data_IF_462129770645
#
_entry.id   IF_462129770645
#
_cell.length_a   1.000
_cell.length_b   1.000
_cell.length_c   1.000
_cell.angle_alpha   90.00
_cell.angle_beta   90.00
_cell.angle_gamma   90.00
#
_symmetry.space_group_name_H-M   'P 1'
#
loop_
_entity.id
_entity.type
_entity.pdbx_description
1 polymer ?
#
# COMPACT_ATOMS: atom_id res chain seq x y z
N UNK A 1 1.43 49.28 56.60
CA UNK A 1 1.01 49.39 55.66
C UNK A 1 1.83 48.06 55.23
N UNK A 2 0.60 47.20 54.93
CA UNK A 2 0.63 45.72 54.39
C UNK A 2 1.09 45.81 52.42
N UNK A 3 2.14 45.37 51.89
CA UNK A 3 2.14 45.41 50.51
C UNK A 3 1.82 43.96 50.47
N UNK A 4 0.40 43.82 50.15
CA UNK A 4 -0.22 42.77 49.18
C UNK A 4 0.52 42.41 47.47
N UNK A 5 1.32 41.47 48.26
CA UNK A 5 1.86 41.27 46.51
C UNK A 5 0.93 40.28 46.12
N UNK A 6 0.45 40.61 45.04
CA UNK A 6 -1.09 40.16 44.37
C UNK A 6 0.17 39.53 43.42
N UNK A 7 0.58 38.22 43.37
CA UNK A 7 1.07 37.23 42.87
C UNK A 7 0.47 37.37 41.37
N UNK A 8 0.80 37.73 40.11
CA UNK A 8 0.64 37.44 38.60
C UNK A 8 1.06 36.17 38.90
N UNK A 9 -0.35 35.33 38.12
CA UNK A 9 0.06 33.63 37.92
C UNK A 9 1.24 33.45 37.17
N UNK A 10 2.29 33.73 37.03
CA UNK A 10 3.33 33.13 36.69
C UNK A 10 3.78 31.90 36.96
N UNK A 11 4.13 31.42 35.97
CA UNK A 11 4.03 29.70 36.25
C UNK A 11 5.59 29.35 36.89
N UNK A 12 6.04 29.47 38.04
CA UNK A 12 7.00 29.53 37.79
C UNK A 12 7.86 28.01 37.62
N UNK A 13 8.74 28.24 36.31
CA UNK A 13 9.45 26.90 36.13
C UNK A 13 10.28 26.26 37.04
N UNK A 14 10.58 26.80 38.40
CA UNK A 14 10.93 26.53 39.31
C UNK A 14 10.49 25.64 40.40
N UNK A 15 9.67 26.06 40.04
CA UNK A 15 8.59 24.88 41.33
C UNK A 15 8.07 24.15 40.64
N UNK A 16 7.75 23.89 39.54
CA UNK A 16 6.97 22.54 38.80
C UNK A 16 8.17 21.68 38.56
N UNK A 17 9.55 21.97 38.59
CA UNK A 17 10.91 21.09 38.43
C UNK A 17 10.95 20.73 39.79
N UNK A 18 10.80 21.76 41.15
CA UNK A 18 10.26 20.66 42.28
C UNK A 18 9.52 20.19 43.20
N UNK A 19 8.60 20.14 42.16
CA UNK A 19 7.54 19.13 42.97
C UNK A 19 7.26 18.08 42.07
N UNK A 20 8.19 17.72 40.80
CA UNK A 20 8.18 16.90 39.81
C UNK A 20 9.43 16.28 40.89
N UNK A 21 10.46 16.51 41.08
CA UNK A 21 11.45 16.05 41.45
C UNK A 21 10.83 15.24 43.07
N UNK A 22 10.20 16.17 43.91
CA UNK A 22 9.70 15.34 45.14
C UNK A 22 8.55 14.87 44.77
N UNK A 23 7.48 14.22 43.56
CA UNK A 23 6.97 13.22 43.25
C UNK A 23 7.52 12.04 42.56
N UNK A 24 9.30 11.95 41.94
CA UNK A 24 9.46 11.34 41.34
C UNK A 24 9.32 9.72 41.32
N UNK A 25 9.33 8.71 42.80
CA UNK A 25 8.99 7.90 42.93
C UNK A 25 7.70 7.77 42.00
N UNK A 26 6.46 8.27 42.03
CA UNK A 26 5.34 7.93 41.00
C UNK A 26 5.48 8.31 39.85
N UNK A 27 6.53 9.00 39.59
CA UNK A 27 6.88 9.08 38.00
C UNK A 27 7.21 7.61 37.75
N UNK A 28 8.38 6.91 38.55
CA UNK A 28 8.92 5.90 37.85
C UNK A 28 8.14 4.94 38.52
N UNK A 29 7.04 4.91 39.38
CA UNK A 29 5.95 3.55 39.28
C UNK A 29 5.43 3.71 38.43
N UNK A 30 5.02 4.57 37.58
CA UNK A 30 4.21 5.15 36.38
C UNK A 30 5.03 4.65 35.06
N UNK A 31 6.13 4.64 34.70
CA UNK A 31 6.88 4.37 34.02
C UNK A 31 7.17 2.52 34.21
N UNK A 32 7.59 1.98 35.48
CA UNK A 32 7.59 1.35 35.46
C UNK A 32 6.03 0.22 35.04
N UNK A 33 5.28 0.24 35.17
CA UNK A 33 3.81 -0.14 34.97
C UNK A 33 3.56 0.14 33.59
N UNK A 34 3.84 1.35 32.91
CA UNK A 34 3.90 1.59 31.75
C UNK A 34 4.53 0.38 30.18
N UNK A 35 5.63 0.37 31.22
CA UNK A 35 6.89 -0.55 30.37
C UNK A 35 6.47 -2.10 30.57
N UNK A 36 5.69 -2.36 31.96
CA UNK A 36 5.12 -4.01 32.12
C UNK A 36 3.79 -4.09 30.99
N UNK A 37 2.84 -3.08 31.30
CA UNK A 37 1.99 -2.73 30.18
C UNK A 37 1.67 -2.96 28.39
N UNK A 38 3.49 -2.53 28.16
CA UNK A 38 3.96 -2.82 26.67
C UNK A 38 4.28 -3.68 26.58
N UNK A 39 5.35 -4.53 27.56
CA UNK A 39 5.96 -5.72 27.48
C UNK A 39 5.12 -7.01 27.54
N UNK A 40 3.31 -6.93 28.12
CA UNK A 40 2.13 -7.44 27.74
C UNK A 40 1.51 -7.50 26.59
N UNK A 41 1.67 -6.48 26.24
CA UNK A 41 1.00 -6.13 24.67
C UNK A 41 2.20 -7.11 23.34
N UNK A 42 3.26 -6.95 23.88
CA UNK A 42 4.57 -7.53 22.72
C UNK A 42 4.16 -8.76 22.94
N UNK A 43 3.93 -9.87 23.51
CA UNK A 43 3.53 -11.15 23.85
C UNK A 43 2.13 -11.42 23.30
N UNK A 44 1.14 -10.40 23.13
CA UNK A 44 -0.19 -10.95 22.80
C UNK A 44 -0.28 -9.97 20.99
N UNK A 45 0.40 -9.14 20.73
CA UNK A 45 0.86 -8.06 19.35
C UNK A 45 1.09 -9.26 18.52
N UNK A 46 0.47 -9.83 17.14
CA UNK A 46 0.56 -10.40 16.42
C UNK A 46 1.79 -9.92 14.87
N UNK A 47 2.91 -11.17 15.17
CA UNK A 47 3.92 -10.68 14.66
C UNK A 47 3.64 -10.40 12.77
N UNK A 48 4.56 -9.75 12.42
CA UNK A 48 4.24 -9.24 11.40
C UNK A 48 5.49 -9.58 9.90
N UNK A 49 5.38 -9.41 9.15
CA UNK A 49 6.35 -9.69 8.22
C UNK A 49 6.56 -8.62 6.58
N UNK A 50 7.76 -8.49 6.35
CA UNK A 50 7.26 -7.33 5.12
C UNK A 50 7.79 -8.21 4.09
N UNK A 51 6.86 -7.98 3.25
CA UNK A 51 6.88 -8.54 2.12
C UNK A 51 7.16 -7.63 1.19
N UNK A 52 8.36 -7.51 -0.03
CA UNK A 52 9.17 -6.74 -1.13
C UNK A 52 8.90 -7.88 -2.11
N UNK A 53 8.23 -6.65 -3.34
CA UNK A 53 8.36 -7.01 -4.66
C UNK A 53 8.84 -5.56 -5.36
N UNK A 54 9.76 -5.80 -6.05
CA UNK A 54 10.39 -5.03 -7.18
C UNK A 54 9.77 -4.89 -8.81
N UNK A 55 9.11 -3.89 -9.70
CA UNK A 55 9.25 -4.32 -11.05
C UNK A 55 10.29 -3.03 -11.33
N UNK A 56 10.18 -3.10 -12.66
CA UNK A 56 11.05 -2.35 -13.93
C UNK A 56 10.15 -2.49 -14.98
N UNK A 57 9.88 -1.24 -15.44
CA UNK A 57 9.26 -0.91 -16.98
C UNK A 57 10.00 -1.73 -18.17
N UNK A 58 9.16 -2.62 -18.99
CA UNK A 58 9.86 -3.13 -19.87
C UNK A 58 10.37 -2.18 -21.01
N UNK A 59 11.18 -1.91 -21.87
CA UNK A 59 11.72 -1.23 -22.46
C UNK A 59 12.60 -0.01 -21.95
N UNK A 60 12.32 0.39 -20.98
CA UNK A 60 13.10 1.69 -20.81
C UNK A 60 15.18 0.96 -20.49
N UNK A 61 15.25 1.14 -21.15
CA UNK A 61 16.84 1.33 -21.48
C UNK A 61 16.93 2.92 -21.30
N UNK A 62 16.74 3.82 -20.30
CA UNK A 62 17.27 5.19 -19.72
C UNK A 62 18.66 5.22 -20.58
N UNK A 63 18.42 6.42 -21.78
CA UNK A 63 19.77 6.94 -22.73
C UNK A 63 20.80 7.43 -21.57
N UNK A 64 21.73 6.53 -21.52
CA UNK A 64 22.71 6.28 -21.46
C UNK A 64 23.71 5.16 -21.95
N UNK A 65 24.02 5.82 -23.37
CA UNK A 65 25.71 5.86 -23.85
C UNK A 65 26.01 4.61 -23.86
N UNK A 66 26.00 4.17 -25.51
CA UNK A 66 26.64 3.21 -26.07
C UNK A 66 27.09 1.65 -25.37
N UNK A 67 25.89 0.95 -25.46
CA UNK A 67 25.44 -0.22 -25.65
C UNK A 67 24.74 -0.39 -26.47
N UNK A 68 25.31 -1.29 -27.81
CA UNK A 68 24.60 -2.05 -28.66
C UNK A 68 23.15 -2.90 -28.23
N UNK A 69 22.35 -2.72 -27.33
CA UNK A 69 20.82 -3.17 -27.20
C UNK A 69 20.14 -2.70 -28.09
N UNK A 70 18.92 -3.76 -28.55
CA UNK A 70 17.83 -3.87 -29.24
C UNK A 70 17.21 -3.11 -29.51
N UNK A 71 17.43 -1.70 -28.18
CA UNK A 71 16.70 -0.30 -28.44
C UNK A 71 17.44 0.29 -28.97
N UNK A 72 18.45 0.38 -29.43
CA UNK A 72 19.17 0.97 -30.77
C UNK A 72 18.73 0.67 -32.34
N UNK A 73 18.44 -0.56 -32.64
CA UNK A 73 17.64 -1.01 -33.90
C UNK A 73 16.31 -0.51 -34.34
N UNK A 74 15.77 -0.61 -33.23
CA UNK A 74 14.37 0.27 -33.26
C UNK A 74 14.55 1.42 -33.41
N UNK A 75 15.18 2.49 -33.02
CA UNK A 75 15.17 4.13 -33.31
C UNK A 75 16.16 3.76 -34.68
N UNK A 76 17.15 3.14 -34.98
CA UNK A 76 17.45 2.97 -36.43
C UNK A 76 16.42 2.45 -37.18
N UNK A 77 15.24 1.70 -37.05
CA UNK A 77 14.48 1.35 -38.36
C UNK A 77 13.17 2.13 -38.19
N UNK A 78 13.56 3.81 -37.60
CA UNK A 78 12.56 4.73 -37.81
C UNK A 78 11.02 3.96 -36.78
N UNK A 79 11.18 2.88 -36.13
CA UNK A 79 10.32 2.59 -34.74
C UNK A 79 10.18 3.24 -33.74
N UNK A 80 9.08 4.38 -34.02
CA UNK A 80 8.80 4.82 -32.57
C UNK A 80 7.99 3.80 -31.97
N UNK A 81 8.91 3.41 -30.76
CA UNK A 81 8.02 2.53 -29.75
C UNK A 81 7.19 3.40 -29.22
N UNK A 82 5.96 3.36 -28.79
CA UNK A 82 4.90 4.20 -28.09
C UNK A 82 5.81 4.48 -27.30
N UNK A 83 6.64 6.02 -26.81
CA UNK A 83 7.49 6.38 -25.18
C UNK A 83 6.26 7.02 -24.71
N UNK A 84 4.82 6.76 -24.58
CA UNK A 84 4.19 7.45 -23.33
C UNK A 84 4.75 5.87 -22.19
N UNK A 85 5.93 5.82 -21.82
CA UNK A 85 6.63 4.67 -20.81
C UNK A 85 5.64 5.19 -19.13
N UNK A 86 5.76 6.54 -19.51
CA UNK A 86 5.30 6.90 -18.15
C UNK A 86 3.61 6.97 -17.96
N UNK A 87 2.96 7.18 -18.88
CA UNK A 87 1.45 7.13 -18.79
C UNK A 87 1.23 6.03 -18.51
N UNK A 88 1.68 4.83 -19.21
CA UNK A 88 1.19 3.74 -19.61
C UNK A 88 1.29 2.71 -18.00
N UNK A 89 2.63 3.46 -17.33
CA UNK A 89 3.23 2.55 -16.39
C UNK A 89 2.63 3.35 -14.79
N UNK A 90 1.93 4.79 -15.21
CA UNK A 90 0.97 4.87 -14.54
C UNK A 90 -0.09 4.33 -13.98
N UNK A 91 -0.88 4.29 -15.97
CA UNK A 91 -1.64 3.57 -15.78
C UNK A 91 -1.83 1.72 -15.14
N UNK A 92 -0.52 1.09 -15.18
CA UNK A 92 -0.48 -0.07 -14.52
C UNK A 92 -0.85 -0.28 -13.18
N UNK A 93 -0.11 1.05 -12.60
CA UNK A 93 0.08 1.18 -10.87
C UNK A 93 -1.70 1.43 -10.75
N UNK A 94 -2.72 1.95 -11.19
CA UNK A 94 -3.80 2.28 -10.76
C UNK A 94 -4.32 1.02 -11.25
N UNK A 95 -4.37 0.49 -12.40
CA UNK A 95 -5.00 -1.07 -12.44
C UNK A 95 -5.20 -1.62 -11.28
N UNK A 96 -3.56 -2.10 -11.00
CA UNK A 96 -3.26 -2.75 -9.91
C UNK A 96 -4.14 -3.11 -8.58
N UNK A 97 -4.68 -1.72 -8.33
CA UNK A 97 -5.78 -1.70 -7.23
C UNK A 97 -7.08 -1.28 -7.33
N UNK A 98 -6.99 -1.74 -8.68
CA UNK A 98 -8.79 -1.61 -9.50
C UNK A 98 -10.21 -2.40 -8.98
N UNK A 99 -11.09 -2.84 -9.14
CA UNK A 99 -11.92 -3.27 -8.99
C UNK A 99 -11.65 -3.99 -10.54
N UNK A 100 -11.37 -4.15 -11.09
CA UNK A 100 -11.24 -4.64 -12.56
C UNK A 100 -10.55 -5.93 -11.91
N UNK A 101 -8.93 -5.56 -11.54
CA UNK A 101 -8.18 -6.73 -11.50
C UNK A 101 -8.89 -7.52 -10.11
N UNK A 102 -9.21 -6.60 -9.25
CA UNK A 102 -9.72 -7.18 -7.94
C UNK A 102 -10.64 -8.59 -8.28
N UNK A 103 -11.64 -8.26 -9.35
CA UNK A 103 -12.77 -9.22 -9.53
C UNK A 103 -12.15 -10.17 -10.26
N UNK A 104 -11.16 -10.43 -11.23
CA UNK A 104 -10.41 -11.48 -11.66
C UNK A 104 -9.70 -12.36 -10.69
N UNK A 105 -9.36 -11.76 -10.01
CA UNK A 105 -8.40 -12.39 -8.71
C UNK A 105 -9.90 -13.39 -7.80
N UNK A 106 -10.89 -12.42 -7.50
CA UNK A 106 -11.96 -12.63 -6.48
C UNK A 106 -12.28 -14.42 -6.74
N UNK A 107 -12.11 -14.81 -8.40
CA UNK A 107 -12.27 -16.45 -8.64
C UNK A 107 -10.98 -17.44 -7.95
N UNK A 108 -9.97 -16.64 -7.69
CA UNK A 108 -9.06 -17.59 -6.37
C UNK A 108 -9.82 -17.79 -5.08
N UNK A 109 -10.73 -18.84 -5.18
CA UNK A 109 -11.00 -19.21 -3.57
C UNK A 109 -10.26 -19.52 -2.71
N UNK A 110 -8.62 -19.66 -2.74
CA UNK A 110 -7.69 -19.75 -1.67
C UNK A 110 -7.52 -18.36 -1.22
N UNK A 111 -6.90 -17.46 -2.18
CA UNK A 111 -6.64 -16.39 -1.56
C UNK A 111 -7.17 -15.15 -0.61
N UNK A 112 -8.78 -15.66 -1.45
CA UNK A 112 -9.78 -14.43 -0.79
C UNK A 112 -10.09 -15.29 0.44
N UNK A 113 -10.30 -16.68 0.76
CA UNK A 113 -10.38 -17.13 2.22
C UNK A 113 -9.53 -16.58 3.18
N UNK A 114 -8.21 -16.41 2.27
CA UNK A 114 -6.84 -16.57 3.23
C UNK A 114 -6.90 -14.90 4.06
N UNK A 115 -7.30 -14.11 3.09
CA UNK A 115 -7.20 -12.71 3.13
C UNK A 115 -8.75 -12.47 3.72
N UNK A 116 -9.75 -12.95 3.79
CA UNK A 116 -10.78 -12.78 4.72
C UNK A 116 -11.23 -13.54 5.77
N UNK A 117 -9.81 -14.42 6.07
CA UNK A 117 -9.54 -15.83 6.93
C UNK A 117 -11.20 -15.27 8.33
N UNK A 118 -10.59 -14.18 9.14
CA UNK A 118 -11.32 -13.72 10.24
C UNK A 118 -12.82 -14.12 9.90
N UNK A 119 -13.45 -13.52 8.78
CA UNK A 119 -14.87 -14.08 8.25
C UNK A 119 -15.12 -15.23 7.80
N UNK A 120 -14.43 -16.19 7.58
CA UNK A 120 -14.70 -17.66 7.12
C UNK A 120 -15.40 -18.29 8.05
N UNK A 121 -16.50 -19.30 7.79
CA UNK A 121 -16.64 -19.94 8.87
C UNK A 121 -16.47 -21.28 8.02
N UNK A 122 -15.87 -21.81 8.36
CA UNK A 122 -15.33 -23.67 8.39
C UNK A 122 -16.38 -24.30 8.62
N UNK A 123 -17.68 -24.46 9.11
CA UNK A 123 -18.32 -25.38 9.48
C UNK A 123 -19.41 -25.09 8.25
N UNK A 124 -19.82 -24.14 7.79
CA UNK A 124 -20.90 -23.78 6.83
C UNK A 124 -20.55 -23.31 5.58
N UNK A 125 -18.89 -23.44 5.61
CA UNK A 125 -18.10 -22.88 4.33
C UNK A 125 -18.63 -21.76 3.40
N UNK A 126 -19.04 -20.98 4.59
CA UNK A 126 -19.17 -19.44 3.50
C UNK A 126 -18.03 -18.34 4.49
N UNK A 127 -18.97 -17.53 3.99
CA UNK A 127 -18.58 -15.90 4.90
C UNK A 127 -19.28 -15.44 5.75
N UNK A 128 -19.54 -14.89 6.70
CA UNK A 128 -20.25 -14.59 7.92
C UNK A 128 -19.72 -13.15 8.43
N UNK A 129 -20.60 -12.50 9.15
CA UNK A 129 -20.07 -11.69 10.07
C UNK A 129 -19.00 -11.90 11.01
N UNK A 130 -17.87 -11.43 11.23
CA UNK A 130 -17.08 -12.33 12.64
C UNK A 130 -17.82 -11.28 14.00
N UNK A 131 -18.23 -12.48 14.89
CA UNK A 131 -18.05 -12.76 15.66
C UNK A 131 -17.27 -11.30 16.83
N UNK A 132 -17.54 -9.98 17.53
CA UNK A 132 -16.90 -8.96 17.88
C UNK A 132 -16.37 -9.38 18.87
N UNK A 133 -14.88 -9.72 19.79
CA UNK A 133 -14.44 -9.95 20.97
C UNK A 133 -15.61 -8.78 22.09
N UNK A 134 -15.69 -9.25 23.15
CA UNK A 134 -16.35 -8.12 23.94
C UNK A 134 -15.35 -7.14 24.59
N UNK A 135 -13.95 -6.95 24.49
CA UNK A 135 -13.21 -5.81 24.52
C UNK A 135 -13.23 -5.24 22.94
N UNK A 136 -13.61 -5.64 21.72
CA UNK A 136 -13.93 -5.07 20.33
C UNK A 136 -14.74 -4.38 20.26
N UNK A 137 -15.96 -4.84 20.72
CA UNK A 137 -17.43 -3.75 21.48
C UNK A 137 -17.20 -2.68 22.27
N UNK A 138 -16.55 -3.21 23.01
CA UNK A 138 -16.04 -1.84 23.99
C UNK A 138 -15.44 -0.72 23.60
N UNK A 139 -14.30 -0.79 22.84
CA UNK A 139 -13.71 -0.03 22.18
C UNK A 139 -14.01 0.40 21.01
N UNK A 140 -15.18 -0.35 19.89
CA UNK A 140 -16.10 0.13 19.04
C UNK A 140 -16.91 0.91 19.41
N UNK A 141 -17.69 0.83 20.29
CA UNK A 141 -18.44 2.13 21.11
C UNK A 141 -17.87 3.11 21.62
N UNK A 142 -16.82 3.30 22.46
CA UNK A 142 -16.43 4.19 22.19
C UNK A 142 -15.62 4.88 21.31
N UNK A 143 -15.50 4.39 20.23
CA UNK A 143 -14.83 4.86 19.02
C UNK A 143 -16.24 5.61 18.71
N UNK A 144 -17.13 5.04 18.74
CA UNK A 144 -18.72 5.36 18.28
C UNK A 144 -19.24 6.94 18.48
N UNK A 145 -18.84 6.90 19.83
CA UNK A 145 -19.12 7.93 21.22
C UNK A 145 -18.39 9.36 20.42
N UNK A 146 -16.66 9.09 19.97
CA UNK A 146 -15.74 10.48 19.73
C UNK A 146 -16.08 10.48 18.57
N UNK A 147 -16.38 9.87 17.60
CA UNK A 147 -16.65 9.88 16.04
C UNK A 147 -17.98 10.41 15.02
N UNK A 148 -18.76 9.81 16.12
CA UNK A 148 -20.63 10.35 16.25
C UNK A 148 -20.46 9.41 14.61
N UNK A 149 -19.82 8.07 14.38
CA UNK A 149 -20.08 7.53 13.19
C UNK A 149 -21.29 6.59 13.13
N UNK A 150 -21.26 6.63 11.70
CA UNK A 150 -22.92 6.12 10.94
C UNK A 150 -22.13 4.05 11.13
N UNK A 151 -22.90 3.50 11.20
CA UNK A 151 -22.90 2.23 11.03
C UNK A 151 -22.39 2.07 9.57
N UNK A 152 -20.92 1.26 9.65
CA UNK A 152 -20.82 0.88 8.56
C UNK A 152 -21.96 -0.79 8.18
N UNK A 153 -22.79 -0.52 7.27
CA UNK A 153 -23.12 -2.07 7.44
C UNK A 153 -22.38 -3.31 6.49
N UNK A 154 -22.34 -3.95 7.34
CA UNK A 154 -21.13 -5.46 6.83
C UNK A 154 -21.87 -6.14 5.33
N UNK A 155 -21.11 -5.76 4.56
CA UNK A 155 -20.95 -6.60 3.30
C UNK A 155 -20.72 -7.40 3.14
N UNK A 156 -20.25 -8.58 2.49
CA UNK A 156 -19.44 -9.82 2.18
C UNK A 156 -18.45 -9.78 1.52
N UNK A 157 -17.45 -10.18 1.52
CA UNK A 157 -16.29 -10.11 0.74
C UNK A 157 -16.49 -9.94 -0.67
N UNK A 158 -15.85 -9.28 -1.31
CA UNK A 158 -16.57 -8.80 -2.38
C UNK A 158 -15.50 -8.26 -3.49
N UNK A 159 -15.17 -8.73 -4.51
CA UNK A 159 -14.00 -7.29 -5.55
C UNK A 159 -13.59 -6.43 -5.09
N UNK A 160 -15.01 -5.40 -4.63
CA UNK A 160 -14.47 -4.09 -4.45
C UNK A 160 -13.79 -3.75 -2.96
N UNK A 161 -14.53 -4.89 -1.89
CA UNK A 161 -13.68 -5.08 -0.81
C UNK A 161 -12.31 -5.42 -0.72
N UNK A 162 -11.63 -6.22 -1.70
CA UNK A 162 -10.63 -6.60 -2.28
C UNK A 162 -9.96 -5.88 -2.81
N UNK A 163 -10.69 -4.70 -3.45
CA UNK A 163 -9.56 -3.30 -4.10
C UNK A 163 -9.09 -2.60 -3.11
N UNK A 164 -9.96 -2.55 -1.95
CA UNK A 164 -9.70 -1.60 -0.54
C UNK A 164 -8.79 -2.06 0.36
N UNK A 165 -8.81 -3.55 0.10
CA UNK A 165 -7.90 -4.17 0.83
C UNK A 165 -6.52 -4.07 0.22
N UNK A 166 -6.09 -4.29 -0.99
CA UNK A 166 -5.15 -4.24 -1.78
C UNK A 166 -4.04 -2.66 -1.71
N UNK A 167 -5.54 -2.01 -1.82
CA UNK A 167 -5.12 -0.41 -1.49
C UNK A 167 -4.76 0.08 0.08
N UNK A 168 -5.44 -0.65 1.06
CA UNK A 168 -4.67 -0.31 2.43
C UNK A 168 -3.56 -0.71 3.03
N UNK A 169 -3.27 -1.75 2.25
CA UNK A 169 -2.54 -2.78 2.81
C UNK A 169 -1.53 -3.30 2.08
N UNK A 170 -1.00 -2.91 0.65
CA UNK A 170 -0.14 -2.52 -0.15
C UNK A 170 -0.01 -1.47 -0.55
N UNK A 171 1.48 -0.90 0.00
CA UNK A 171 2.06 0.14 -0.24
C UNK A 171 2.47 0.11 -1.97
N UNK A 172 2.45 0.95 -3.00
CA UNK A 172 2.91 0.77 -4.29
C UNK A 172 3.83 2.32 -4.34
N UNK A 173 5.04 2.32 -4.38
CA UNK A 173 5.78 3.58 -4.53
C UNK A 173 6.61 3.36 -5.82
N UNK A 174 6.84 4.21 -6.38
CA UNK A 174 7.54 3.99 -7.41
C UNK A 174 8.90 5.32 -7.20
N UNK A 175 10.32 4.59 -7.24
CA UNK A 175 11.19 4.98 -6.90
C UNK A 175 12.23 6.14 -7.95
N UNK A 176 12.26 7.04 -7.75
CA UNK A 176 12.08 8.40 -8.52
C UNK A 176 13.69 8.24 -9.93
N UNK A 177 14.48 7.74 -8.80
CA UNK A 177 15.81 7.31 -9.35
C UNK A 177 15.91 6.22 -10.26
N UNK A 178 15.15 5.23 -10.22
CA UNK A 178 15.59 4.00 -10.90
C UNK A 178 13.93 3.77 -12.07
N UNK A 179 13.06 4.95 -11.58
CA UNK A 179 11.82 4.71 -12.05
C UNK A 179 11.02 2.98 -12.17
N UNK A 180 11.39 2.55 -10.64
CA UNK A 180 11.13 1.14 -10.70
C UNK A 180 9.62 1.18 -9.80
N UNK A 181 9.31 0.08 -9.87
CA UNK A 181 7.63 -0.03 -8.57
C UNK A 181 7.95 -0.66 -7.61
N UNK A 182 8.02 -0.15 -6.22
CA UNK A 182 8.38 -1.03 -5.16
C UNK A 182 7.00 -1.05 -4.90
N UNK A 183 6.71 -3.08 -4.31
CA UNK A 183 5.58 -3.24 -3.39
C UNK A 183 6.00 -3.75 -2.30
N UNK A 184 4.98 -3.11 -0.89
CA UNK A 184 5.72 -3.35 0.37
C UNK A 184 4.64 -3.60 1.15
N UNK A 185 4.38 -4.40 2.07
CA UNK A 185 3.66 -4.75 2.60
C UNK A 185 4.04 -5.29 3.63
N UNK A 186 3.08 -4.99 5.26
CA UNK A 186 3.39 -5.60 6.50
C UNK A 186 2.67 -6.72 6.64
N UNK A 187 2.22 -7.94 6.58
CA UNK A 187 1.41 -8.95 7.13
C UNK A 187 1.75 -10.19 8.27
N UNK A 188 0.62 -10.52 8.97
CA UNK A 188 0.70 -11.24 9.67
C UNK A 188 0.95 -13.08 8.73
N UNK A 189 0.51 -12.97 7.30
CA UNK A 189 0.37 -13.62 6.55
C UNK A 189 0.80 -13.19 4.82
N UNK A 190 2.31 -13.64 5.50
CA UNK A 190 2.98 -13.24 3.66
C UNK A 190 2.80 -13.88 2.70
N UNK A 191 2.99 -14.90 2.74
CA UNK A 191 2.92 -15.97 1.59
C UNK A 191 1.80 -15.64 0.73
N UNK A 192 0.21 -15.38 1.23
CA UNK A 192 -0.87 -14.95 0.78
C UNK A 192 -0.68 -13.94 0.19
N UNK A 193 -0.57 -12.80 0.87
CA UNK A 193 -0.52 -11.12 0.33
C UNK A 193 0.41 -11.46 -1.10
N UNK A 194 1.85 -11.79 -1.00
CA UNK A 194 3.22 -12.01 -1.98
C UNK A 194 1.96 -12.89 -3.01
N UNK A 195 1.75 -13.90 -3.02
CA UNK A 195 0.70 -14.53 -4.28
C UNK A 195 -0.32 -13.19 -5.08
N UNK A 196 -0.83 -12.80 -3.31
CA UNK A 196 -1.59 -11.60 -4.09
C UNK A 196 -0.78 -10.33 -5.18
N UNK A 197 0.40 -10.14 -4.66
CA UNK A 197 0.68 -9.16 -5.45
C UNK A 197 1.32 -9.46 -6.75
N UNK A 198 1.95 -10.19 -6.64
CA UNK A 198 1.84 -11.65 -8.19
C UNK A 198 1.18 -11.53 -8.98
N UNK A 199 -0.04 -11.90 -8.03
CA UNK A 199 -1.34 -12.35 -9.37
C UNK A 199 -1.75 -11.30 -9.85
N UNK A 200 -1.77 -9.97 -8.98
CA UNK A 200 -2.53 -8.33 -9.65
C UNK A 200 -0.89 -7.64 -10.30
N UNK A 201 -0.07 -8.24 -10.18
CA UNK A 201 0.31 -7.14 -11.40
C UNK A 201 0.60 -8.22 -12.86
N UNK A 202 0.29 -9.25 -12.85
CA UNK A 202 0.04 -10.72 -13.94
C UNK A 202 -1.30 -9.98 -14.63
N UNK A 203 -2.01 -9.87 -13.70
CA UNK A 203 -3.83 -10.00 -14.41
C UNK A 203 -3.20 -8.53 -15.29
N UNK A 204 -2.77 -7.42 -13.93
CA UNK A 204 -2.63 -5.73 -14.86
C UNK A 204 -1.96 -5.67 -15.99
N UNK A 205 -0.82 -6.53 -16.16
CA UNK A 205 0.20 -6.65 -17.59
C UNK A 205 -0.78 -7.55 -18.56
N UNK A 206 -1.85 -8.39 -18.26
CA UNK A 206 -2.24 -8.77 -19.37
C UNK A 206 -3.48 -8.21 -20.08
N UNK A 207 -4.27 -7.58 -18.94
CA UNK A 207 -5.61 -6.45 -19.41
C UNK A 207 -4.64 -5.52 -20.08
N UNK A 208 -3.46 -4.73 -19.72
CA UNK A 208 -3.20 -3.50 -20.56
C UNK A 208 -2.39 -4.65 -21.76
N UNK A 209 -1.87 -5.20 -21.85
CA UNK A 209 -1.49 -6.14 -23.20
C UNK A 209 -2.73 -6.38 -23.93
N UNK A 210 -3.92 -7.05 -23.87
CA UNK A 210 -5.33 -6.94 -24.45
C UNK A 210 -5.83 -5.50 -24.85
N UNK A 211 -5.92 -4.77 -23.81
CA UNK A 211 -6.24 -3.40 -24.70
C UNK A 211 -5.22 -2.75 -25.94
N UNK A 212 -4.24 -2.63 -25.39
CA UNK A 212 -3.25 -2.76 -26.40
C UNK A 212 -3.66 -3.42 -27.76
N UNK A 213 -3.65 -4.50 -28.07
CA UNK A 213 -3.96 -5.34 -28.91
C UNK A 213 -5.29 -4.94 -29.49
N UNK A 214 -6.32 -4.77 -29.21
CA UNK A 214 -7.65 -4.12 -29.30
C UNK A 214 -7.49 -3.17 -29.85
N UNK A 215 -6.96 -2.35 -29.08
CA UNK A 215 -6.57 -0.73 -29.87
C UNK A 215 -5.55 -0.75 -31.34
N UNK A 216 -4.87 -1.46 -31.30
CA UNK A 216 -4.52 -1.67 -32.85
C UNK A 216 -4.88 -2.38 -33.65
N UNK A 217 -5.86 -3.19 -33.18
CA UNK A 217 -6.81 -4.29 -34.38
C UNK A 217 -7.65 -3.44 -34.78
N UNK A 218 -8.20 -2.94 -34.47
CA UNK A 218 -9.22 -2.30 -35.03
C UNK A 218 -8.80 -0.91 -36.21
N UNK A 219 -8.03 -0.41 -35.95
CA UNK A 219 -7.65 0.39 -37.37
C UNK A 219 -7.13 -0.33 -38.25
N UNK A 220 -5.98 -1.42 -37.92
CA UNK A 220 -5.79 -2.30 -38.86
C UNK A 220 -6.43 -2.70 -39.90
N UNK A 221 -7.95 -3.43 -39.58
CA UNK A 221 -8.69 -3.88 -40.04
C UNK A 221 -9.40 -3.16 -41.30
N UNK A 222 -9.47 -1.41 -40.74
CA UNK A 222 -10.09 -0.45 -41.34
C UNK A 222 -8.91 -0.07 -42.63
N UNK A 223 -7.57 -0.20 -42.20
CA UNK A 223 -7.10 -0.13 -42.75
C UNK A 223 -6.90 -0.98 -44.33
N UNK A 224 -6.40 -1.71 -43.81
CA UNK A 224 -6.58 -3.05 -45.17
C UNK A 224 -8.12 -3.31 -45.94
N UNK A 225 -8.93 -2.56 -45.21
CA UNK A 225 -10.26 -2.54 -46.09
C UNK A 225 -10.33 -1.14 -47.00
N UNK A 226 -9.63 -0.47 -46.37
CA UNK A 226 -9.40 1.04 -47.66
C UNK A 226 -8.38 0.84 -48.57
N UNK A 227 -6.90 -0.14 -48.03
CA UNK A 227 -6.49 -0.47 -49.32
C UNK A 227 -7.00 -1.56 -50.09
N UNK A 228 -8.07 -2.19 -50.06
CA UNK A 228 -8.27 -2.90 -51.40
C UNK A 228 -9.08 -2.07 -52.57
N UNK A 229 -9.45 -0.50 -51.89
CA UNK A 229 -10.35 0.28 -52.48
C UNK A 229 -9.39 1.53 -53.16
N UNK A 230 -8.31 1.43 -52.36
CA UNK A 230 -7.64 2.72 -53.08
C UNK A 230 -7.06 2.70 -54.51
N UNK A 231 -7.22 3.44 -55.00
CA UNK A 231 -7.02 4.07 -56.52
C UNK A 231 -5.86 4.47 -57.19
N UNK A 232 -5.34 5.12 -55.88
CA UNK A 232 -3.81 6.27 -56.36
C UNK A 232 -2.92 5.24 -55.65
N UNK A 233 -1.82 5.12 -56.54
CA UNK A 233 -0.33 4.71 -55.76
C UNK A 233 -0.11 5.28 -54.94
N UNK A 234 -0.09 6.63 -54.43
CA UNK A 234 0.44 7.38 -53.06
C UNK A 234 -0.52 6.88 -51.63
N UNK A 235 -1.73 7.00 -52.55
CA UNK A 235 -2.57 6.67 -51.24
C UNK A 235 -2.48 4.60 -50.96
N UNK A 236 -1.95 4.30 -51.62
CA UNK A 236 -1.96 2.80 -51.53
C UNK A 236 -0.49 2.53 -50.73
N UNK A 237 0.66 3.45 -51.20
CA UNK A 237 1.83 3.45 -50.14
C UNK A 237 1.28 3.84 -49.09
N UNK A 238 1.05 4.60 -48.83
CA UNK A 238 0.46 5.38 -46.98
C UNK A 238 -0.13 4.68 -46.34
N UNK A 239 -1.36 4.05 -47.30
CA UNK A 239 -1.84 2.76 -45.87
C UNK A 239 -1.13 1.17 -45.64
N UNK A 240 -0.25 1.02 -46.94
CA UNK A 240 0.98 -0.18 -46.63
C UNK A 240 1.72 0.58 -45.36
N UNK A 241 2.00 1.66 -45.19
CA UNK A 241 2.73 2.30 -44.20
C UNK A 241 2.23 1.76 -43.10
N UNK A 242 0.41 2.66 -42.63
CA UNK A 242 -0.16 2.46 -41.62
C UNK A 242 -0.18 1.22 -41.43
N UNK A 243 -0.55 -0.08 -42.36
CA UNK A 243 -0.74 -1.44 -41.85
C UNK A 243 0.49 -1.57 -41.35
N UNK A 244 1.96 -1.67 -42.12
CA UNK A 244 3.00 -2.28 -41.41
C UNK A 244 3.65 -1.42 -39.79
N UNK A 245 2.95 -0.36 -39.48
CA UNK A 245 3.16 0.52 -38.34
C UNK A 245 2.11 -0.55 -37.02
N UNK A 246 0.71 -0.72 -37.23
CA UNK A 246 0.08 -1.62 -36.32
C UNK A 246 0.62 -2.50 -36.16
N UNK A 247 1.08 -3.66 -37.21
CA UNK A 247 1.44 -5.04 -37.40
C UNK A 247 2.49 -5.19 -36.35
N UNK A 248 3.74 -3.92 -36.46
CA UNK A 248 4.65 -3.58 -35.51
C UNK A 248 4.27 -3.55 -33.95
N UNK A 249 3.28 -3.08 -34.00
CA UNK A 249 2.81 -2.90 -32.40
C UNK A 249 2.42 -4.26 -31.71
N UNK A 250 1.55 -4.98 -32.74
CA UNK A 250 0.78 -6.11 -32.49
C UNK A 250 1.87 -6.89 -32.33
N UNK A 251 2.99 -7.06 -33.24
CA UNK A 251 4.45 -7.57 -32.90
C UNK A 251 4.45 -7.92 -31.69
N UNK A 252 5.18 -6.62 -30.62
CA UNK A 252 6.02 -6.37 -30.08
C UNK A 252 4.87 -7.14 -28.85
N UNK A 253 3.14 -6.75 -28.99
CA UNK A 253 1.95 -6.93 -27.84
C UNK A 253 2.39 -8.24 -27.92
N UNK A 254 2.85 -8.83 -28.82
CA UNK A 254 2.73 -10.76 -28.90
C UNK A 254 4.55 -11.03 -28.33
N UNK A 255 5.29 -10.30 -28.12
CA UNK A 255 6.41 -10.76 -27.94
C UNK A 255 6.67 -10.42 -26.06
N UNK A 256 7.26 -11.56 -26.07
CA UNK A 256 7.86 -11.56 -24.19
C UNK A 256 6.46 -12.32 -23.26
N UNK A 257 7.40 -12.45 -22.16
CA UNK A 257 6.40 -12.93 -20.92
C UNK A 257 5.20 -11.96 -20.28
N UNK A 258 6.41 -10.21 -20.24
CA UNK A 258 6.01 -9.10 -19.77
C UNK A 258 5.73 -8.01 -20.59
N UNK A 259 4.56 -7.67 -20.70
CA UNK A 259 4.33 -6.28 -21.73
C UNK A 259 4.82 -5.12 -21.12
N UNK A 260 4.13 -4.57 -19.53
CA UNK A 260 4.02 -3.27 -19.35
C UNK A 260 5.07 -3.06 -17.87
N UNK A 261 5.83 -4.61 -17.03
CA UNK A 261 6.57 -4.59 -16.02
C UNK A 261 6.93 -5.92 -15.95
N UNK A 262 8.51 -6.29 -15.55
CA UNK A 262 9.00 -7.43 -15.52
C UNK A 262 9.69 -7.17 -13.86
N UNK A 263 9.97 -8.50 -13.67
CA UNK A 263 9.91 -8.19 -12.15
C UNK A 263 12.05 -8.02 -11.85
N UNK A 264 12.26 -7.36 -11.67
CA UNK A 264 13.64 -6.76 -10.96
C UNK A 264 14.32 -7.65 -10.34
N UNK A 265 13.93 -7.76 -9.34
CA UNK A 265 14.08 -8.72 -7.92
C UNK A 265 13.20 -9.61 -7.85
N UNK A 266 13.37 -11.32 -7.52
CA UNK A 266 12.74 -11.82 -7.04
C UNK A 266 11.83 -11.75 -5.95
N UNK A 267 10.43 -11.89 -5.69
CA UNK A 267 9.74 -11.16 -4.25
C UNK A 267 9.98 -12.35 -3.27
N UNK A 268 9.99 -11.13 -2.04
CA UNK A 268 10.50 -11.50 -1.02
C UNK A 268 10.07 -11.59 0.62
N UNK A 269 10.44 -11.74 1.66
CA UNK A 269 9.49 -12.00 2.60
C UNK A 269 10.76 -11.91 3.16
N UNK A 270 10.37 -11.07 4.55
CA UNK A 270 11.34 -10.50 5.87
C UNK A 270 11.50 -11.93 6.21
N UNK A 271 13.20 -12.92 6.86
CA UNK A 271 13.56 -13.64 7.56
C UNK A 271 12.98 -13.65 9.11
N UNK A 272 12.83 -12.48 9.42
CA UNK A 272 12.13 -12.34 10.97
C UNK A 272 11.22 -11.16 11.10
N UNK A 273 9.97 -10.88 11.98
CA UNK A 273 9.14 -10.58 12.07
C UNK A 273 9.45 -9.01 11.89
N UNK A 274 9.26 -8.31 11.16
CA UNK A 274 9.34 -6.34 11.60
C UNK A 274 8.58 -5.86 12.19
N UNK A 275 7.59 -6.29 12.50
CA UNK A 275 6.72 -5.63 13.34
C UNK A 275 6.06 -6.37 14.67
N UNK A 276 5.74 -5.81 15.67
CA UNK A 276 5.79 -4.82 16.25
C UNK A 276 7.35 -4.79 16.74
N UNK A 277 7.98 -3.17 16.52
CA UNK A 277 9.48 -3.24 17.07
C UNK A 277 9.36 -3.20 18.23
N UNK A 278 10.04 -4.32 19.31
CA UNK A 278 9.99 -3.89 20.67
C UNK A 278 10.89 -3.11 21.59
N UNK A 279 11.78 -2.30 20.96
CA UNK A 279 12.65 -1.63 21.25
C UNK A 279 11.91 -0.08 21.04
N UNK A 280 11.27 0.04 20.38
CA UNK A 280 10.73 0.91 19.83
C UNK A 280 9.62 1.24 20.51
N UNK A 281 8.99 -0.29 21.58
CA UNK A 281 7.61 0.66 22.13
C UNK A 281 8.08 0.61 23.28
N UNK A 282 8.96 -0.22 23.93
CA UNK A 282 9.77 0.00 25.20
C UNK A 282 10.23 1.30 25.41
N UNK A 283 10.47 1.91 24.55
CA UNK A 283 11.32 3.71 24.93
C UNK A 283 10.09 4.46 24.64
N UNK A 284 9.08 3.91 23.63
CA UNK A 284 7.87 4.80 23.56
C UNK A 284 6.75 4.35 25.56
N UNK A 285 6.91 3.73 25.67
CA UNK A 285 5.98 3.00 26.39
C UNK A 285 6.75 4.00 28.04
N UNK A 286 8.00 3.57 28.44
CA UNK A 286 8.90 4.54 29.24
C UNK A 286 8.63 6.11 29.48
N UNK A 287 8.61 6.57 28.33
CA UNK A 287 8.50 8.04 27.92
C UNK A 287 6.84 8.60 28.38
N UNK A 288 5.68 7.60 27.90
CA UNK A 288 4.71 8.10 28.37
C UNK A 288 4.55 8.03 29.56
N UNK A 289 4.86 6.85 30.54
CA UNK A 289 4.98 6.24 31.88
C UNK A 289 5.32 7.34 32.51
N UNK A 290 6.49 8.18 32.42
CA UNK A 290 6.81 9.44 32.99
C UNK A 290 6.17 10.61 32.46
N UNK A 291 5.51 11.12 31.26
CA UNK A 291 4.73 12.03 30.91
C UNK A 291 3.40 12.40 32.18
N UNK A 292 2.65 10.17 32.09
CA UNK A 292 1.84 10.32 33.01
C UNK A 292 1.71 10.50 33.94
N UNK A 293 2.83 9.61 34.85
CA UNK A 293 3.59 10.01 36.50
C UNK A 293 3.72 11.91 36.63
N UNK A 294 4.31 12.44 35.47
CA UNK A 294 4.03 14.23 35.73
C UNK A 294 3.05 14.52 36.14
N UNK A 295 2.12 14.14 34.75
CA UNK A 295 0.83 14.46 34.80
C UNK A 295 -0.08 14.43 35.88
N UNK A 296 -0.09 13.01 36.65
CA UNK A 296 -0.76 12.45 38.08
C UNK A 296 -0.11 14.00 39.38
N UNK A 297 1.10 13.73 39.42
CA UNK A 297 1.95 14.59 40.29
C UNK A 297 1.48 15.95 40.29
N UNK A 298 1.09 16.61 39.33
CA UNK A 298 0.58 17.86 39.13
C UNK A 298 -0.73 18.42 39.17
N UNK A 299 -1.87 17.29 39.07
CA UNK A 299 -3.18 17.35 39.34
C UNK A 299 -3.02 17.48 40.70
N UNK A 300 -2.92 15.67 41.09
CA UNK A 300 -2.70 15.66 42.96
C UNK A 300 -2.80 16.65 43.61
N UNK A 301 -1.78 17.70 42.96
CA UNK A 301 -1.30 19.36 43.89
C UNK A 301 -2.29 20.11 43.96
N UNK A 302 -2.85 20.18 42.60
CA UNK A 302 -3.77 21.58 42.12
C UNK A 302 -4.92 21.12 43.27
N UNK A 303 -5.37 19.66 43.01
CA UNK A 303 -6.55 19.39 44.02
C UNK A 303 -6.32 19.55 45.39
N UNK A 304 -4.91 19.52 46.07
CA UNK A 304 -4.86 19.52 47.39
C UNK A 304 -4.58 21.34 48.03
N UNK A 305 -4.32 22.48 47.18
CA UNK A 305 -4.44 23.42 47.18
C UNK A 305 -5.70 23.73 46.73
N UNK A 306 -6.54 23.44 46.89
CA UNK A 306 -8.30 24.10 46.51
C UNK A 306 -8.69 23.46 47.80
N UNK A 307 -8.31 22.82 48.62
CA UNK A 307 -8.91 22.27 49.86
C UNK A 307 -7.75 22.71 51.15
#
# INVERSE_FOLDING_TARGET
MRQDNVSNGEIDLKDILFRLWSGKIYMILASIISVFLAAFYLQIAERKYTVEYKLKPVGETKNNSNLPGLGGFASLAGIQLPTNSNNDFSIFKELITSAEVSEIIFNNKKIIKDIFSSEWNGTLKNFSKPQKSKAQTFFSNFKKLLTGNREIIYTLPNPKRLAIFINENIKIKEEKETGFLKFTSETSKPETVLSLIIEATKISDEIMRQRYVDFSTEPLVFYKEKLRTARSREHREALAELISKEEQKLMFASRGKYFIAEPYINPTISLHPTSPKPKLILVYSLIIGLFFGAALILTRHSIMKDN
#
